data_IF_922855757271
#
_entry.id   IF_922855757271
#
_cell.length_a   1.000
_cell.length_b   1.000
_cell.length_c   1.000
_cell.angle_alpha   90.00
_cell.angle_beta   90.00
_cell.angle_gamma   90.00
#
_symmetry.space_group_name_H-M   'P 1'
#
loop_
_entity.id
_entity.type
_entity.pdbx_description
1 polymer ?
#
# COMPACT_ATOMS: atom_id res chain seq x y z
N UNK A 1 -1.50 -30.93 71.73
CA UNK A 1 -1.61 -31.43 70.30
C UNK A 1 -1.06 -30.06 69.61
N UNK A 2 -0.19 -29.92 69.15
CA UNK A 2 0.14 -28.66 68.31
C UNK A 2 -0.62 -28.36 67.30
N UNK A 3 -1.54 -27.59 66.97
CA UNK A 3 -2.28 -27.23 65.38
C UNK A 3 -1.29 -26.72 64.34
N UNK A 4 -1.42 -27.22 63.06
CA UNK A 4 -0.87 -26.82 61.99
C UNK A 4 -0.81 -25.56 61.85
N UNK A 5 0.92 -24.88 62.10
CA UNK A 5 1.30 -23.78 61.68
C UNK A 5 0.58 -23.32 60.32
N UNK A 6 0.22 -22.08 60.20
CA UNK A 6 -0.28 -22.13 58.83
C UNK A 6 1.13 -21.11 58.25
N UNK A 7 1.91 -21.72 57.40
CA UNK A 7 2.94 -20.48 56.85
C UNK A 7 2.38 -19.64 55.78
N UNK A 8 2.61 -18.48 55.97
CA UNK A 8 2.36 -17.69 55.30
C UNK A 8 3.18 -17.73 53.75
N UNK A 9 2.51 -17.84 52.82
CA UNK A 9 3.37 -18.00 51.23
C UNK A 9 3.83 -16.17 50.93
N UNK A 10 5.22 -16.78 50.78
CA UNK A 10 6.15 -15.90 50.06
C UNK A 10 5.37 -15.25 49.52
N UNK A 11 5.23 -14.04 49.17
CA UNK A 11 4.21 -13.13 48.18
C UNK A 11 5.81 -13.18 47.28
N UNK A 12 5.76 -14.04 46.34
CA UNK A 12 6.84 -13.39 45.31
C UNK A 12 6.76 -12.01 44.12
N UNK A 13 7.21 -11.11 43.86
CA UNK A 13 7.28 -9.86 43.23
C UNK A 13 7.78 -10.63 41.91
N UNK A 14 6.47 -10.82 40.77
CA UNK A 14 6.71 -11.35 39.50
C UNK A 14 7.08 -9.74 38.93
N UNK A 15 8.28 -9.18 38.22
CA UNK A 15 8.14 -8.82 37.02
C UNK A 15 7.72 -8.78 35.62
N UNK A 16 6.76 -8.13 35.08
CA UNK A 16 6.38 -8.68 33.85
C UNK A 16 6.70 -7.07 33.03
N UNK A 17 7.82 -7.26 32.34
CA UNK A 17 7.84 -6.67 31.10
C UNK A 17 7.58 -7.05 30.06
N UNK A 18 6.10 -5.70 29.97
CA UNK A 18 5.54 -5.83 28.58
C UNK A 18 6.53 -5.19 27.41
N UNK A 19 6.43 -5.64 26.64
CA UNK A 19 7.29 -5.21 25.30
C UNK A 19 5.89 -4.96 24.57
N UNK A 20 5.53 -3.77 24.07
CA UNK A 20 4.93 -3.34 23.53
C UNK A 20 5.07 -3.53 21.77
N UNK A 21 4.97 -4.11 20.87
CA UNK A 21 5.27 -3.71 19.77
C UNK A 21 3.91 -2.74 19.52
N UNK A 22 4.41 -1.30 18.85
CA UNK A 22 3.23 -0.35 18.42
C UNK A 22 3.57 -0.85 16.41
N UNK A 23 2.81 -1.46 15.64
CA UNK A 23 2.84 -2.01 14.50
C UNK A 23 3.29 -0.44 13.93
N UNK A 24 4.46 -0.90 13.05
CA UNK A 24 4.61 0.54 12.73
C UNK A 24 3.98 1.32 11.89
N UNK A 25 2.97 2.32 12.25
CA UNK A 25 2.38 3.00 11.34
C UNK A 25 2.64 3.09 9.86
N UNK A 26 1.49 2.86 8.73
CA UNK A 26 2.15 2.85 7.40
C UNK A 26 1.60 4.71 7.14
N UNK A 27 2.60 5.45 7.05
CA UNK A 27 2.86 6.89 6.74
C UNK A 27 4.20 7.15 6.10
N UNK A 28 4.61 7.89 5.48
CA UNK A 28 5.72 8.49 5.05
C UNK A 28 5.61 10.24 4.81
N UNK A 29 6.79 10.85 4.79
CA UNK A 29 6.90 12.51 3.93
C UNK A 29 7.44 12.31 2.36
N UNK A 30 7.90 11.45 2.32
CA UNK A 30 8.66 11.00 1.37
C UNK A 30 8.34 9.19 0.69
N UNK A 31 7.84 9.10 -0.46
CA UNK A 31 7.84 7.85 -1.14
C UNK A 31 8.39 7.64 -2.60
N UNK A 32 9.33 6.95 -2.28
CA UNK A 32 10.21 6.56 -3.62
C UNK A 32 10.11 5.01 -4.29
N UNK A 33 10.07 5.30 -5.88
CA UNK A 33 10.81 3.77 -6.72
C UNK A 33 11.87 3.99 -6.56
N UNK A 34 12.42 2.98 -6.82
CA UNK A 34 13.90 2.53 -6.94
C UNK A 34 14.36 1.19 -6.93
N UNK A 35 15.44 0.86 -7.37
CA UNK A 35 16.40 -0.30 -7.97
C UNK A 35 16.16 -0.65 -9.28
N UNK A 36 16.16 -1.56 -9.93
CA UNK A 36 17.11 -2.05 -11.46
C UNK A 36 16.08 -1.83 -12.06
N UNK A 37 14.96 -1.55 -12.03
CA UNK A 37 13.37 -1.73 -12.60
C UNK A 37 13.22 -0.36 -12.81
N UNK A 38 13.48 0.73 -12.29
CA UNK A 38 13.60 2.05 -12.51
C UNK A 38 14.79 2.57 -12.82
N UNK A 39 14.96 3.28 -14.51
CA UNK A 39 15.53 3.61 -15.36
C UNK A 39 16.57 5.35 -14.75
N UNK A 40 17.69 5.18 -14.48
CA UNK A 40 18.46 6.31 -13.25
C UNK A 40 18.05 6.70 -12.63
N UNK A 41 17.65 7.87 -11.44
CA UNK A 41 17.16 8.01 -10.31
C UNK A 41 16.09 7.94 -9.81
N UNK A 42 15.22 7.68 -8.78
CA UNK A 42 15.11 7.08 -7.56
C UNK A 42 13.49 8.24 -8.23
N UNK A 43 12.69 7.48 -8.28
CA UNK A 43 11.25 8.28 -8.39
C UNK A 43 10.58 8.91 -7.65
N UNK A 44 10.15 9.82 -7.38
CA UNK A 44 9.33 10.32 -6.20
C UNK A 44 7.83 9.87 -6.25
N UNK A 45 7.50 9.33 -5.50
CA UNK A 45 5.86 8.64 -5.46
C UNK A 45 4.92 9.90 -4.93
N UNK A 46 3.96 10.72 -5.39
CA UNK A 46 3.15 11.71 -4.62
C UNK A 46 1.92 11.35 -4.39
N UNK A 47 1.50 11.82 -3.19
CA UNK A 47 -0.18 11.60 -2.52
C UNK A 47 -1.05 11.87 -3.22
N UNK A 48 -2.17 10.94 -3.59
CA UNK A 48 -3.03 11.75 -4.19
C UNK A 48 -4.06 12.86 -3.54
N UNK A 49 -4.38 13.58 -3.81
CA UNK A 49 -5.22 15.32 -3.33
C UNK A 49 -6.37 14.74 -2.78
N UNK A 50 -7.13 13.45 -3.03
CA UNK A 50 -8.60 13.17 -2.45
C UNK A 50 -8.05 12.08 -1.36
N UNK A 51 -7.05 11.46 -1.33
CA UNK A 51 -6.84 10.19 -0.58
C UNK A 51 -5.21 10.17 -0.01
N UNK A 52 -4.48 11.52 0.72
CA UNK A 52 -3.50 11.54 0.77
C UNK A 52 -2.85 10.46 1.45
N UNK A 53 -3.64 9.24 2.17
CA UNK A 53 -2.74 7.69 2.34
C UNK A 53 -2.55 6.93 1.45
N UNK A 54 -2.71 7.09 0.27
CA UNK A 54 -2.63 6.44 -1.84
C UNK A 54 -1.60 7.23 -2.46
N UNK A 55 -0.80 6.62 -3.49
CA UNK A 55 0.32 7.17 -3.68
C UNK A 55 0.44 6.44 -5.10
N UNK A 56 0.14 6.82 -6.24
CA UNK A 56 -0.43 6.53 -7.28
C UNK A 56 0.83 7.20 -8.47
N UNK A 57 0.96 6.57 -8.92
CA UNK A 57 1.98 6.87 -10.84
C UNK A 57 2.01 6.07 -11.81
N UNK A 58 2.34 6.65 -12.91
CA UNK A 58 2.39 5.77 -13.95
C UNK A 58 4.03 6.52 -14.50
N UNK A 59 4.61 5.45 -15.08
CA UNK A 59 5.71 5.58 -15.27
C UNK A 59 6.41 4.27 -16.19
N UNK A 60 7.50 4.31 -16.61
CA UNK A 60 7.98 3.32 -17.36
C UNK A 60 9.06 2.96 -16.52
N UNK A 61 8.82 1.48 -16.47
CA UNK A 61 9.74 0.30 -15.69
C UNK A 61 10.20 -0.31 -16.85
N UNK A 62 11.94 -0.99 -16.17
CA UNK A 62 12.17 -1.84 -16.81
C UNK A 62 12.11 -3.34 -16.28
N UNK A 63 12.46 -4.20 -16.82
CA UNK A 63 12.48 -5.62 -16.01
C UNK A 63 13.50 -5.34 -14.90
N UNK A 64 13.07 -5.93 -13.72
CA UNK A 64 14.39 -6.16 -12.89
C UNK A 64 13.30 -5.74 -11.61
N UNK A 65 13.98 -5.32 -10.22
CA UNK A 65 13.45 -5.52 -9.26
C UNK A 65 13.21 -4.04 -8.64
N UNK A 66 11.90 -3.80 -7.81
CA UNK A 66 11.66 -2.56 -8.04
C UNK A 66 11.24 -2.52 -6.50
N UNK A 67 11.56 -1.73 -5.44
CA UNK A 67 11.37 -1.45 -4.43
C UNK A 67 11.01 -0.05 -3.71
N UNK A 68 10.01 0.33 -3.03
CA UNK A 68 9.86 1.69 -2.16
C UNK A 68 10.24 1.86 -0.65
N UNK A 69 11.66 2.57 -1.05
CA UNK A 69 12.17 3.64 -0.06
C UNK A 69 10.76 4.53 0.73
N UNK A 70 11.23 4.66 2.21
CA UNK A 70 10.15 5.49 2.54
C UNK A 70 11.05 6.50 3.47
N UNK A 71 10.99 7.26 3.36
CA UNK A 71 11.55 8.85 4.16
C UNK A 71 10.51 9.17 5.09
N UNK A 72 10.86 9.48 6.92
CA UNK A 72 10.36 10.34 7.19
C UNK A 72 11.55 11.79 7.67
N UNK A 73 10.40 13.07 8.13
CA UNK A 73 11.02 13.93 7.92
C UNK A 73 12.30 14.20 9.39
N UNK A 74 11.84 13.35 10.51
CA UNK A 74 12.90 12.82 11.60
C UNK A 74 13.15 12.20 12.02
N UNK A 75 13.65 11.29 11.16
CA UNK A 75 14.20 9.92 11.34
C UNK A 75 15.22 9.83 10.22
N UNK A 76 16.54 9.84 10.75
CA UNK A 76 17.80 9.38 10.18
C UNK A 76 17.65 7.18 9.33
N UNK A 77 16.51 6.88 9.58
CA UNK A 77 16.64 5.76 8.95
C UNK A 77 15.62 5.75 7.89
N UNK A 78 16.08 5.00 6.56
CA UNK A 78 15.45 4.93 5.75
C UNK A 78 14.91 3.39 6.08
N UNK A 79 13.41 3.17 6.08
CA UNK A 79 12.68 2.13 5.73
C UNK A 79 12.10 1.77 3.78
N UNK A 80 11.16 0.90 3.91
CA UNK A 80 10.76 0.54 2.90
C UNK A 80 9.30 -0.19 2.70
N UNK A 81 8.76 0.25 2.03
CA UNK A 81 7.79 -0.71 1.65
C UNK A 81 8.01 -1.87 1.05
N UNK A 82 7.82 -3.37 1.93
CA UNK A 82 8.27 -3.85 1.19
C UNK A 82 7.20 -5.28 1.26
N UNK A 83 7.36 -6.31 -0.03
CA UNK A 83 6.11 -7.24 -0.30
C UNK A 83 6.79 -8.32 1.65
N UNK A 84 5.74 -9.52 1.41
CA UNK A 84 5.83 -10.33 2.23
C UNK A 84 6.75 -11.15 2.31
N UNK A 85 6.93 -11.53 1.26
CA UNK A 85 8.27 -12.35 0.49
C UNK A 85 9.70 -11.08 0.45
N UNK A 86 11.06 -12.07 0.62
CA UNK A 86 12.07 -11.69 0.32
C UNK A 86 12.12 -10.86 -1.71
N UNK A 87 11.59 -11.72 -2.05
CA UNK A 87 11.36 -11.38 -3.80
C UNK A 87 9.74 -11.77 -4.01
N UNK A 88 9.23 -11.05 -4.50
CA UNK A 88 7.99 -11.34 -5.23
C UNK A 88 7.62 -11.05 -6.45
N UNK A 89 6.71 -11.68 -7.11
CA UNK A 89 6.31 -11.33 -8.82
C UNK A 89 4.93 -10.97 -8.14
N UNK A 90 4.80 -9.67 -9.27
CA UNK A 90 4.11 -8.72 -9.76
C UNK A 90 2.59 -10.18 -10.28
N UNK A 91 1.15 -9.57 -9.52
CA UNK A 91 0.02 -10.60 -9.64
C UNK A 91 -0.73 -9.30 -9.90
N UNK A 92 -1.76 -9.91 -10.41
CA UNK A 92 -3.00 -8.73 -11.05
C UNK A 92 -3.52 -8.36 -9.53
N UNK A 93 -3.78 -7.22 -9.36
CA UNK A 93 -4.76 -6.86 -8.00
C UNK A 93 -3.29 -6.52 -7.03
N UNK A 94 -4.39 -5.83 -5.65
CA UNK A 94 -3.30 -5.86 -4.67
C UNK A 94 -2.70 -6.56 -4.12
N UNK A 95 -1.48 -6.40 -3.78
CA UNK A 95 -0.28 -7.62 -2.88
C UNK A 95 0.08 -6.56 -1.72
N UNK A 96 -0.06 -7.55 -1.01
CA UNK A 96 0.07 -7.42 1.00
C UNK A 96 1.70 -6.87 0.83
N UNK A 97 1.36 -5.64 1.90
CA UNK A 97 3.20 -4.87 2.00
C UNK A 97 3.00 -4.62 3.73
N UNK A 98 4.53 -4.81 4.01
CA UNK A 98 4.98 -3.99 5.40
C UNK A 98 5.93 -2.91 5.20
N UNK A 99 6.40 -2.79 6.42
CA UNK A 99 7.23 -1.96 6.66
C UNK A 99 7.98 -1.99 7.30
N UNK A 100 9.51 -2.76 6.01
CA UNK A 100 10.62 -3.25 6.54
C UNK A 100 11.58 -2.11 7.15
N UNK A 101 12.84 -1.98 7.95
CA UNK A 101 14.56 -1.24 7.45
C UNK A 101 14.52 -1.56 5.86
N UNK A 102 15.27 -0.53 5.19
CA UNK A 102 15.83 -0.74 3.83
C UNK A 102 16.77 -2.50 3.44
N UNK A 103 17.72 -2.26 4.66
CA UNK A 103 18.80 -3.62 4.22
C UNK A 103 17.98 -4.66 5.09
N UNK A 104 16.59 -5.06 5.13
CA UNK A 104 15.32 -6.18 4.71
C UNK A 104 14.74 -6.39 4.23
N UNK A 105 14.18 -4.70 3.31
CA UNK A 105 13.57 -5.09 2.59
C UNK A 105 13.58 -5.93 1.50
N UNK A 106 12.12 -6.41 0.78
CA UNK A 106 12.19 -7.58 -0.50
C UNK A 106 11.93 -6.18 -1.69
N UNK A 107 11.23 -7.00 -2.70
CA UNK A 107 11.34 -6.44 -4.08
C UNK A 107 10.04 -7.02 -4.73
N UNK A 108 9.55 -6.00 -5.17
CA UNK A 108 8.47 -6.77 -6.51
C UNK A 108 9.45 -6.76 -8.39
N UNK A 109 9.49 -8.07 -8.41
CA UNK A 109 9.77 -8.13 -9.37
C UNK A 109 9.27 -8.03 -10.44
N UNK A 110 9.28 -6.51 -11.55
CA UNK A 110 8.81 -6.49 -12.66
C UNK A 110 9.19 -7.27 -13.81
N UNK A 111 8.37 -7.77 -14.43
CA UNK A 111 8.52 -9.38 -15.76
C UNK A 111 9.41 -8.58 -16.83
N UNK A 112 8.47 -7.84 -17.48
CA UNK A 112 9.15 -6.94 -18.45
C UNK A 112 9.22 -5.13 -19.00
N UNK A 113 9.95 -4.29 -19.77
CA UNK A 113 9.56 -2.84 -19.78
C UNK A 113 8.37 -2.97 -20.31
N UNK A 114 8.09 -2.25 -19.75
CA UNK A 114 6.69 -0.74 -20.37
C UNK A 114 6.43 0.20 -19.48
N UNK A 115 5.13 0.87 -19.52
CA UNK A 115 4.15 1.69 -18.75
C UNK A 115 3.70 0.81 -18.07
N UNK A 116 3.89 0.89 -16.48
CA UNK A 116 3.63 0.52 -15.31
C UNK A 116 3.11 1.91 -14.62
N UNK A 117 1.21 1.64 -14.06
CA UNK A 117 0.19 1.80 -13.13
C UNK A 117 0.86 1.27 -11.20
N UNK A 118 1.48 2.32 -10.96
CA UNK A 118 1.75 1.73 -9.15
C UNK A 118 1.15 2.13 -8.75
N UNK A 119 0.29 1.84 -7.42
CA UNK A 119 -0.64 2.24 -6.46
C UNK A 119 -0.08 1.88 -5.35
N UNK A 120 0.54 2.64 -4.42
CA UNK A 120 0.79 2.17 -3.00
C UNK A 120 0.39 2.48 -1.80
N UNK A 121 -0.98 2.36 -1.22
CA UNK A 121 -2.24 2.33 -0.59
C UNK A 121 -1.48 2.05 1.02
N UNK A 122 -1.90 3.15 1.56
CA UNK A 122 -1.38 2.71 3.53
C UNK A 122 -1.84 2.56 4.30
N UNK A 123 -3.58 2.73 3.84
CA UNK A 123 -4.64 2.63 4.57
C UNK A 123 -4.82 0.95 4.38
N UNK A 124 -4.74 0.38 3.82
CA UNK A 124 -5.26 -1.23 3.09
C UNK A 124 -3.45 -1.87 3.57
N UNK A 125 -2.57 -1.20 3.21
CA UNK A 125 -1.53 -1.71 3.28
C UNK A 125 -1.01 -2.50 2.23
N UNK A 126 -1.41 -1.96 1.20
CA UNK A 126 -1.13 -2.81 -0.31
C UNK A 126 -0.32 -2.24 -1.53
N UNK A 127 0.40 -2.87 -2.12
CA UNK A 127 0.85 -2.63 -3.61
C UNK A 127 0.18 -3.45 -4.53
N UNK A 128 -0.20 -1.95 -5.70
CA UNK A 128 -0.86 -2.76 -6.59
C UNK A 128 -0.01 -2.27 -8.15
N UNK A 129 0.70 -3.35 -8.78
CA UNK A 129 1.87 -3.02 -9.90
C UNK A 129 0.85 -3.63 -11.08
N UNK A 130 1.02 -3.54 -12.50
CA UNK A 130 0.38 -3.77 -13.24
C UNK A 130 0.69 -2.59 -15.14
N UNK A 131 0.56 -3.08 -15.55
CA UNK A 131 0.72 -2.47 -17.06
C UNK A 131 -0.09 -1.15 -17.49
N UNK A 132 0.19 -0.09 -17.41
CA UNK A 132 -1.02 0.88 -17.56
C UNK A 132 -1.77 0.42 -18.55
N UNK A 133 -1.77 0.17 -19.92
CA UNK A 133 -2.82 -0.63 -20.68
C UNK A 133 -3.86 -1.42 -19.77
N UNK A 134 -3.97 -1.85 -19.26
CA UNK A 134 -4.90 -2.99 -18.35
C UNK A 134 -5.82 -1.85 -17.70
N UNK A 135 -5.29 -0.67 -17.50
CA UNK A 135 -6.29 -0.32 -16.81
C UNK A 135 -7.16 0.93 -17.69
N UNK A 136 -8.72 1.08 -17.39
CA UNK A 136 -9.29 1.81 -18.48
C UNK A 136 -9.40 2.94 -18.22
N UNK A 137 -8.09 4.15 -19.16
CA UNK A 137 -8.39 5.44 -18.69
C UNK A 137 -9.37 6.00 -19.59
N UNK A 138 -11.11 6.15 -18.93
CA UNK A 138 -11.61 7.10 -19.48
C UNK A 138 -11.81 8.61 -19.48
N UNK A 139 -11.64 9.62 -19.50
CA UNK A 139 -12.42 10.76 -19.38
C UNK A 139 -13.55 10.80 -19.08
N UNK A 140 -14.73 10.15 -19.40
CA UNK A 140 -15.72 10.03 -19.24
C UNK A 140 -16.40 8.14 -19.51
N UNK A 141 -17.39 8.24 -18.76
CA UNK A 141 -17.96 7.11 -18.56
C UNK A 141 -19.70 7.03 -18.75
N UNK A 142 -20.38 6.22 -19.22
CA UNK A 142 -21.68 6.63 -20.08
C UNK A 142 -22.58 5.22 -19.48
N UNK A 143 -23.98 5.88 -18.78
CA UNK A 143 -25.07 4.32 -19.11
C UNK A 143 -25.44 4.77 -20.14
N UNK A 144 -26.15 4.45 -21.30
CA UNK A 144 -26.76 3.76 -22.15
C UNK A 144 -27.76 2.37 -22.35
N UNK A 145 -28.54 2.46 -22.45
CA UNK A 145 -29.37 1.37 -23.01
C UNK A 145 -31.40 1.86 -23.00
N UNK A 146 -31.72 0.74 -22.96
CA UNK A 146 -33.42 0.67 -22.13
C UNK A 146 -34.16 1.35 -21.44
N UNK A 147 -33.17 1.03 -20.14
CA UNK A 147 -33.50 1.80 -18.91
C UNK A 147 -33.14 2.87 -18.64
N UNK A 148 -32.43 3.54 -19.63
CA UNK A 148 -32.44 5.19 -19.02
C UNK A 148 -33.17 5.82 -20.47
N UNK A 149 -33.64 7.05 -20.52
CA UNK A 149 -33.86 8.27 -21.04
C UNK A 149 -33.38 8.54 -22.18
N UNK A 150 -31.85 8.99 -21.88
CA UNK A 150 -30.96 9.33 -22.63
C UNK A 150 -29.49 8.68 -22.07
N UNK A 151 -28.54 8.99 -22.75
CA UNK A 151 -26.96 8.71 -22.09
C UNK A 151 -26.69 9.21 -20.73
N UNK A 152 -26.60 8.99 -20.17
CA UNK A 152 -26.24 9.76 -18.48
C UNK A 152 -25.14 9.15 -18.23
N UNK A 153 -23.96 10.39 -18.50
CA UNK A 153 -22.65 10.24 -17.66
C UNK A 153 -22.33 9.97 -16.41
N UNK A 154 -21.57 9.06 -16.00
CA UNK A 154 -21.16 8.46 -14.28
C UNK A 154 -20.35 9.75 -13.92
N UNK A 155 -20.45 10.02 -12.77
CA UNK A 155 -19.09 10.76 -12.13
C UNK A 155 -18.16 9.79 -11.33
N UNK A 156 -17.36 10.11 -11.56
CA UNK A 156 -15.84 9.51 -10.89
C UNK A 156 -16.60 9.34 -9.20
N UNK A 157 -16.02 8.17 -8.76
CA UNK A 157 -16.22 8.63 -7.09
C UNK A 157 -15.10 9.05 -6.60
N UNK A 158 -15.14 9.80 -5.64
CA UNK A 158 -13.94 10.56 -4.70
C UNK A 158 -13.20 8.89 -4.01
N UNK A 159 -13.73 7.87 -3.82
CA UNK A 159 -13.09 6.95 -2.89
C UNK A 159 -12.37 5.89 -3.85
N UNK A 160 -12.68 5.87 -5.17
CA UNK A 160 -11.56 5.44 -6.28
C UNK A 160 -11.73 5.54 -7.28
N UNK A 161 -10.37 6.09 -8.27
CA UNK A 161 -10.08 6.98 -8.98
C UNK A 161 -10.78 5.69 -10.22
N UNK A 162 -10.68 4.72 -9.83
CA UNK A 162 -11.51 3.55 -11.14
C UNK A 162 -12.78 3.18 -11.12
N UNK A 163 -13.43 3.64 -9.64
CA UNK A 163 -14.73 3.64 -9.89
C UNK A 163 -15.63 5.07 -10.44
N UNK A 164 -17.06 4.68 -10.64
CA UNK A 164 -17.58 5.62 -11.67
C UNK A 164 -18.78 5.16 -10.96
N UNK A 165 -19.69 6.27 -10.28
CA UNK A 165 -21.02 5.85 -9.44
C UNK A 165 -22.27 7.06 -10.55
N UNK A 166 -23.33 6.29 -10.53
CA UNK A 166 -24.88 6.94 -10.81
C UNK A 166 -25.74 6.61 -9.82
N UNK A 167 -26.60 7.50 -9.98
CA UNK A 167 -27.89 7.97 -8.96
C UNK A 167 -28.76 7.93 -9.84
N UNK A 168 -30.08 7.04 -10.25
CA UNK A 168 -30.86 7.29 -11.00
C UNK A 168 -32.27 6.38 -10.58
N UNK A 169 -33.25 7.20 -11.20
CA UNK A 169 -34.41 5.99 -11.22
C UNK A 169 -34.52 5.28 -12.44
N UNK A 170 -34.12 3.62 -12.78
CA UNK A 170 -34.69 3.16 -13.82
C UNK A 170 -35.91 3.07 -14.27
N UNK A 171 -35.68 3.07 -15.72
CA UNK A 171 -37.71 2.78 -16.00
C UNK A 171 -37.72 1.42 -16.58
#
# INVERSE_FOLDING_TARGET
VEGPKFVKPEVSTVTIKVKMYSEKTFVADHLYMSGTAVDGEDIEILPMESQPKRYVSICDLKAGNLHFPIVWKDENKINAISPVAAEQQITDGAMEAKIKGIDNAGYWVIPEDGQYRVVVDFETRTVTIGLASNFIEADKIYIAGTCVSADVEMTRTIEDENQYAFHAELQ
#
